data_IF_384670867358
#
_entry.id   IF_384670867358
#
_cell.length_a   1.000
_cell.length_b   1.000
_cell.length_c   1.000
_cell.angle_alpha   90.00
_cell.angle_beta   90.00
_cell.angle_gamma   90.00
#
_symmetry.space_group_name_H-M   'P 1'
#
loop_
_entity.id
_entity.type
_entity.pdbx_description
1 polymer ?
#
# COMPACT_ATOMS: atom_id res chain seq x y z
N UNK A 1 26.64 -47.05 40.88
CA UNK A 1 25.69 -45.65 41.47
C UNK A 1 25.42 -45.01 40.69
N UNK A 2 24.35 -44.64 40.00
CA UNK A 2 24.16 -43.37 39.15
C UNK A 2 22.93 -43.04 39.91
N UNK A 3 24.05 -41.46 39.92
CA UNK A 3 23.47 -40.16 40.43
C UNK A 3 21.84 -39.27 40.36
N UNK A 4 21.40 -39.57 41.65
CA UNK A 4 19.94 -39.20 40.80
C UNK A 4 19.32 -37.54 40.44
N UNK A 5 20.31 -36.97 41.09
CA UNK A 5 20.74 -35.24 40.82
C UNK A 5 21.03 -35.37 39.18
N UNK A 6 21.78 -36.31 38.53
CA UNK A 6 21.78 -35.84 36.69
C UNK A 6 20.72 -36.01 35.81
N UNK A 7 19.10 -36.21 36.35
CA UNK A 7 18.20 -36.72 35.61
C UNK A 7 17.44 -35.58 35.71
N UNK A 8 17.37 -34.77 36.78
CA UNK A 8 16.67 -33.08 36.83
C UNK A 8 17.09 -32.06 35.69
N UNK A 9 18.20 -32.02 35.28
CA UNK A 9 18.79 -31.49 34.40
C UNK A 9 17.88 -31.06 33.13
N UNK A 10 17.21 -32.33 32.55
CA UNK A 10 16.86 -32.02 31.01
C UNK A 10 15.54 -31.74 30.77
N UNK A 11 14.56 -31.35 31.73
CA UNK A 11 13.52 -31.05 31.84
C UNK A 11 12.87 -29.80 31.82
N UNK A 12 13.70 -28.74 31.57
CA UNK A 12 12.96 -27.43 31.44
C UNK A 12 13.87 -26.48 30.54
N UNK A 13 13.30 -26.42 29.12
CA UNK A 13 13.36 -25.58 27.97
C UNK A 13 12.42 -25.93 26.82
N UNK A 14 11.39 -26.57 27.08
CA UNK A 14 9.97 -26.68 26.27
C UNK A 14 9.42 -25.64 26.14
N UNK A 15 9.18 -24.57 26.34
CA UNK A 15 8.29 -23.27 26.62
C UNK A 15 8.20 -23.02 24.99
N UNK A 16 7.17 -22.77 24.44
CA UNK A 16 6.68 -22.29 22.89
C UNK A 16 7.94 -21.10 22.45
N UNK A 17 7.95 -21.11 21.41
CA UNK A 17 9.15 -20.54 20.70
C UNK A 17 9.18 -19.16 20.89
N UNK A 18 10.07 -18.10 21.80
CA UNK A 18 9.88 -16.96 22.16
C UNK A 18 9.42 -16.01 20.90
N UNK A 19 8.25 -15.29 21.22
CA UNK A 19 7.40 -14.67 19.90
C UNK A 19 8.42 -13.81 19.62
N UNK A 20 9.47 -13.05 18.09
CA UNK A 20 10.68 -12.90 18.10
C UNK A 20 10.03 -11.37 18.15
N UNK A 21 11.23 -10.41 18.56
CA UNK A 21 11.27 -9.17 19.23
C UNK A 21 10.62 -8.56 18.29
N UNK A 22 9.38 -7.52 18.70
CA UNK A 22 9.02 -6.11 17.63
C UNK A 22 10.25 -5.74 17.09
N UNK A 23 10.29 -5.43 15.89
CA UNK A 23 11.78 -5.12 15.38
C UNK A 23 12.09 -5.73 14.09
N UNK A 24 11.93 -7.45 14.11
CA UNK A 24 12.28 -8.24 13.01
C UNK A 24 11.02 -8.32 12.41
N UNK A 25 10.84 -7.44 11.31
CA UNK A 25 9.42 -7.51 10.19
C UNK A 25 9.31 -9.08 9.72
N UNK A 26 8.36 -9.66 10.76
CA UNK A 26 7.65 -11.31 10.26
C UNK A 26 6.81 -10.93 8.82
N UNK A 27 8.16 -12.33 8.30
CA UNK A 27 7.69 -12.49 6.56
C UNK A 27 6.26 -12.20 6.74
N UNK A 28 5.59 -11.22 5.49
CA UNK A 28 3.91 -11.16 4.92
C UNK A 28 3.01 -12.79 5.16
N UNK A 29 2.41 -12.41 5.50
CA UNK A 29 1.44 -14.00 5.34
C UNK A 29 0.82 -14.44 4.33
N UNK A 30 1.01 -15.54 3.48
CA UNK A 30 0.50 -15.84 2.08
C UNK A 30 -1.10 -14.92 1.84
N UNK A 31 -1.74 -14.91 2.90
CA UNK A 31 -3.24 -14.29 2.76
C UNK A 31 -2.98 -12.60 2.74
N UNK A 32 -1.82 -12.00 3.27
CA UNK A 32 -1.77 -10.89 3.39
C UNK A 32 -0.89 -10.38 1.99
N UNK A 33 0.06 -11.59 1.35
CA UNK A 33 0.51 -10.96 0.31
C UNK A 33 -0.35 -11.50 -0.90
N UNK A 34 -1.29 -12.01 -1.11
CA UNK A 34 -2.25 -12.46 -1.95
C UNK A 34 -3.22 -10.91 -2.23
N UNK A 35 -3.48 -10.27 -0.68
CA UNK A 35 -4.15 -9.53 -1.16
C UNK A 35 -3.64 -8.06 -1.41
N UNK A 36 -2.14 -7.56 -0.62
CA UNK A 36 -1.04 -6.34 -1.32
C UNK A 36 -0.86 -6.29 -2.85
N UNK A 37 -0.61 -8.02 -2.90
CA UNK A 37 -0.49 -7.75 -4.28
C UNK A 37 -2.03 -7.71 -5.38
N UNK A 38 -2.56 -8.40 -4.57
CA UNK A 38 -3.87 -7.76 -6.11
C UNK A 38 -4.50 -6.21 -5.72
N UNK A 39 -4.30 -5.67 -4.36
CA UNK A 39 -4.63 -4.42 -3.98
C UNK A 39 -4.15 -3.00 -4.82
N UNK A 40 -2.56 -3.65 -4.96
CA UNK A 40 -1.08 -2.64 -5.07
C UNK A 40 -1.63 -2.66 -6.71
N UNK A 41 -2.11 -3.87 -7.65
CA UNK A 41 -2.30 -3.91 -8.94
C UNK A 41 -3.14 -3.16 -9.36
N UNK A 42 -4.60 -3.16 -8.26
CA UNK A 42 -5.94 -2.60 -8.66
C UNK A 42 -5.16 -0.96 -8.59
N UNK A 43 -4.46 -0.36 -7.79
CA UNK A 43 -4.55 0.79 -7.14
C UNK A 43 -3.55 1.57 -8.24
N UNK A 44 -2.78 0.94 -8.43
CA UNK A 44 -1.56 1.82 -9.59
C UNK A 44 -2.87 1.47 -11.37
N UNK A 45 -3.26 0.62 -11.73
CA UNK A 45 -4.53 1.01 -12.63
C UNK A 45 -5.05 2.01 -12.01
N UNK A 46 -5.73 2.19 -11.23
CA UNK A 46 -6.40 3.61 -10.94
C UNK A 46 -5.48 4.82 -11.01
N UNK A 47 -4.48 4.93 -10.12
CA UNK A 47 -3.07 6.19 -10.11
C UNK A 47 -2.87 6.55 -11.11
N UNK A 48 -2.75 5.03 -12.43
CA UNK A 48 -2.26 5.38 -13.81
C UNK A 48 -3.42 5.76 -14.70
N UNK A 49 -4.84 6.01 -14.77
CA UNK A 49 -5.68 6.49 -15.32
C UNK A 49 -5.56 8.37 -14.97
N UNK A 50 -5.71 8.34 -13.41
CA UNK A 50 -6.07 9.65 -13.11
C UNK A 50 -4.23 10.66 -13.51
N UNK A 51 -3.41 9.74 -13.47
CA UNK A 51 -2.28 10.24 -13.86
C UNK A 51 -2.44 11.19 -15.25
N UNK A 52 -2.81 10.26 -16.26
CA UNK A 52 -3.44 10.66 -17.58
C UNK A 52 -4.19 11.69 -18.04
N UNK A 53 -5.40 11.53 -16.98
CA UNK A 53 -5.97 12.70 -17.19
C UNK A 53 -5.88 13.56 -16.15
N UNK A 54 -5.11 13.79 -15.73
CA UNK A 54 -4.51 15.18 -15.56
C UNK A 54 -3.72 15.60 -15.88
N UNK A 55 -2.55 15.41 -16.91
CA UNK A 55 -1.68 15.32 -18.18
C UNK A 55 -2.98 16.08 -19.32
N UNK A 56 -3.99 15.06 -19.80
CA UNK A 56 -5.24 15.81 -20.66
C UNK A 56 -5.82 17.10 -20.52
N UNK A 57 -5.95 17.36 -18.65
CA UNK A 57 -6.19 18.76 -17.80
C UNK A 57 -5.44 19.62 -18.54
N UNK A 58 -4.12 19.54 -18.22
CA UNK A 58 -3.20 20.22 -18.81
C UNK A 58 -3.15 21.18 -20.15
N UNK A 59 -3.62 20.16 -21.04
CA UNK A 59 -3.90 20.98 -22.49
C UNK A 59 -4.77 21.38 -22.49
N UNK A 60 -5.99 21.21 -21.47
CA UNK A 60 -7.08 21.69 -22.17
C UNK A 60 -7.77 23.45 -22.02
N UNK A 61 -8.20 23.41 -22.64
CA UNK A 61 -8.71 25.63 -22.32
C UNK A 61 -9.33 25.90 -21.06
N UNK A 62 -9.01 26.98 -20.92
CA UNK A 62 -9.38 27.06 -19.33
C UNK A 62 -10.57 27.46 -19.30
N UNK A 63 -11.42 27.65 -20.59
CA UNK A 63 -12.67 27.60 -19.72
C UNK A 63 -13.51 25.99 -19.70
N UNK A 64 -12.79 24.80 -20.11
CA UNK A 64 -13.45 23.52 -20.29
C UNK A 64 -13.08 23.02 -19.02
N UNK A 65 -11.77 23.71 -18.24
CA UNK A 65 -11.29 22.59 -17.31
C UNK A 65 -12.01 23.13 -15.96
N UNK A 66 -13.31 23.88 -15.81
CA UNK A 66 -13.98 23.53 -14.57
C UNK A 66 -14.79 22.12 -14.59
N UNK A 67 -15.31 21.87 -15.52
CA UNK A 67 -16.30 21.14 -15.89
C UNK A 67 -15.52 19.30 -15.69
N UNK A 68 -14.11 19.30 -15.96
CA UNK A 68 -13.25 18.48 -15.91
C UNK A 68 -12.73 18.06 -14.29
N UNK A 69 -12.14 19.33 -13.80
CA UNK A 69 -12.25 19.22 -12.36
C UNK A 69 -13.31 18.95 -11.76
N UNK A 70 -14.49 18.88 -11.75
CA UNK A 70 -15.84 18.55 -11.39
C UNK A 70 -15.64 16.51 -11.69
N UNK A 71 -15.31 16.03 -12.60
CA UNK A 71 -14.98 14.78 -12.87
C UNK A 71 -13.74 13.89 -11.94
N UNK A 72 -12.38 15.12 -12.01
CA UNK A 72 -11.48 14.28 -11.47
C UNK A 72 -11.70 14.48 -10.13
N UNK A 73 -11.94 14.65 -9.04
CA UNK A 73 -12.27 14.98 -7.50
C UNK A 73 -13.28 13.79 -7.21
N UNK A 74 -13.91 13.52 -7.46
CA UNK A 74 -15.00 12.31 -7.10
C UNK A 74 -13.80 10.81 -7.72
N UNK A 75 -13.34 11.05 -8.91
CA UNK A 75 -12.23 9.86 -9.35
C UNK A 75 -10.85 9.79 -8.48
N UNK A 76 -10.31 10.74 -8.04
CA UNK A 76 -9.45 10.68 -7.01
C UNK A 76 -10.28 10.63 -5.34
N UNK A 77 -10.81 10.30 -5.76
CA UNK A 77 -11.60 10.30 -3.92
C UNK A 77 -12.39 8.92 -4.05
N UNK A 78 -12.83 8.24 -5.32
CA UNK A 78 -13.40 6.43 -4.93
C UNK A 78 -11.59 5.74 -4.94
N UNK A 79 -10.64 6.32 -5.18
CA UNK A 79 -9.26 5.43 -5.65
C UNK A 79 -9.01 6.07 -3.98
N UNK A 80 -8.81 6.79 -3.65
CA UNK A 80 -8.48 7.05 -1.97
C UNK A 80 -9.49 6.37 -0.94
N UNK A 81 -10.29 6.11 -1.34
CA UNK A 81 -11.39 4.99 -0.63
C UNK A 81 -11.28 3.50 -0.70
N UNK A 82 -10.48 2.89 -2.17
CA UNK A 82 -10.12 1.63 -2.12
C UNK A 82 -8.53 1.45 -1.24
N UNK A 83 -7.53 2.86 -1.27
CA UNK A 83 -6.65 2.66 -0.92
C UNK A 83 -6.49 2.39 0.83
N UNK A 84 -7.54 2.98 1.45
CA UNK A 84 -8.29 2.84 3.06
C UNK A 84 -8.58 1.43 3.05
N UNK A 85 -9.65 1.06 2.10
CA UNK A 85 -9.73 -0.78 2.16
C UNK A 85 -8.35 -1.67 2.32
N UNK A 86 -7.84 -1.37 1.32
CA UNK A 86 -6.96 -2.21 1.14
C UNK A 86 -5.57 -2.11 2.41
N UNK A 87 -5.39 -0.98 3.17
CA UNK A 87 -4.32 -1.03 3.76
C UNK A 87 -5.29 -1.53 5.55
N UNK A 88 -6.62 -1.82 5.31
CA UNK A 88 -7.31 -2.12 6.05
C UNK A 88 -7.18 -3.84 6.23
N UNK A 89 -7.10 -4.34 4.87
CA UNK A 89 -7.29 -5.72 4.35
C UNK A 89 -5.80 -6.51 4.59
N UNK A 90 -4.41 -5.69 4.18
CA UNK A 90 -3.37 -6.21 3.96
C UNK A 90 -2.34 -4.87 4.67
N UNK A 91 -1.88 -4.67 5.79
CA UNK A 91 -1.28 -3.65 6.97
C UNK A 91 0.05 -3.37 6.11
N UNK A 92 0.08 -2.41 5.77
CA UNK A 92 1.87 -2.56 5.03
C UNK A 92 2.01 -0.78 5.47
N UNK A 93 3.09 0.00 6.27
CA UNK A 93 3.29 1.05 6.61
C UNK A 93 3.36 1.81 5.10
N UNK A 94 3.76 1.01 3.73
CA UNK A 94 3.47 2.24 2.69
C UNK A 94 2.19 2.35 2.07
N UNK A 95 1.34 1.90 3.04
CA UNK A 95 -0.29 2.11 2.43
C UNK A 95 -0.45 3.58 3.02
N UNK A 96 0.16 4.15 4.19
CA UNK A 96 -0.11 5.65 4.54
C UNK A 96 0.63 6.50 3.49
N UNK A 97 1.60 6.49 3.37
CA UNK A 97 2.51 6.94 2.52
C UNK A 97 1.52 7.50 1.22
N UNK A 98 1.14 6.50 0.69
CA UNK A 98 0.10 6.49 -0.69
C UNK A 98 -1.29 7.23 -0.22
N UNK A 99 -1.84 7.25 0.93
CA UNK A 99 -2.70 8.20 1.17
C UNK A 99 -2.48 9.34 1.64
N UNK A 100 -1.58 9.74 2.14
CA UNK A 100 -1.03 10.68 2.25
C UNK A 100 -0.72 11.38 0.70
N UNK A 101 -0.66 10.81 -0.01
CA UNK A 101 -0.17 11.74 -1.38
C UNK A 101 -1.44 11.74 -2.02
N UNK A 102 -2.52 11.11 -1.93
CA UNK A 102 -3.89 10.82 -2.30
C UNK A 102 -4.83 12.07 -1.83
N UNK A 103 -4.19 11.98 -0.18
CA UNK A 103 -5.09 13.45 0.38
C UNK A 103 -4.38 15.01 -0.47
N UNK A 104 -3.36 15.04 -0.44
CA UNK A 104 -2.69 16.19 -0.75
C UNK A 104 -2.84 16.50 -2.22
N UNK A 105 -3.19 15.43 -3.15
CA UNK A 105 -3.37 15.65 -4.38
C UNK A 105 -5.37 16.37 -4.27
N UNK A 106 -6.56 15.72 -3.26
CA UNK A 106 -7.31 15.74 -3.40
C UNK A 106 -7.36 17.64 -2.70
N UNK A 107 -6.72 18.20 -1.62
CA UNK A 107 -6.35 19.24 -1.41
C UNK A 107 -5.81 20.27 -2.81
N UNK A 108 -4.97 20.11 -3.58
CA UNK A 108 -4.77 20.91 -4.39
C UNK A 108 -5.83 20.94 -5.70
N UNK A 109 -6.33 19.78 -5.96
CA UNK A 109 -7.63 20.11 -6.59
C UNK A 109 -8.55 21.09 -5.73
N UNK A 110 -8.67 21.19 -4.54
CA UNK A 110 -9.92 21.77 -3.31
C UNK A 110 -9.33 23.05 -4.01
N UNK A 111 -8.18 23.06 -3.66
CA UNK A 111 -7.43 24.94 -3.52
C UNK A 111 -7.59 25.80 -4.98
N UNK A 112 -8.27 25.12 -6.20
CA UNK A 112 -7.66 25.80 -7.54
C UNK A 112 -6.34 25.45 -7.90
N UNK A 113 -5.63 24.61 -7.36
CA UNK A 113 -3.95 24.46 -8.13
C UNK A 113 -4.06 23.14 -8.04
N UNK A 114 -4.97 22.73 -9.56
CA UNK A 114 -5.23 21.23 -9.45
C UNK A 114 -3.85 20.47 -10.67
N UNK A 115 -3.29 21.31 -10.96
CA UNK A 115 -1.99 21.31 -11.86
C UNK A 115 -0.37 20.46 -11.46
N UNK A 116 -0.50 20.95 -9.29
CA UNK A 116 0.46 20.38 -8.91
C UNK A 116 -0.06 19.11 -8.20
N UNK A 117 -1.32 18.71 -8.45
CA UNK A 117 -1.75 17.12 -8.30
C UNK A 117 -1.05 15.91 -9.14
N UNK A 118 -0.57 16.30 -10.25
CA UNK A 118 -0.34 15.18 -10.82
C UNK A 118 0.97 14.32 -9.78
N UNK A 119 2.07 15.66 -9.36
CA UNK A 119 3.19 15.17 -8.69
C UNK A 119 2.82 13.86 -7.51
N UNK A 120 2.01 14.38 -6.70
CA UNK A 120 1.27 13.54 -5.70
C UNK A 120 1.00 12.14 -5.92
N UNK A 121 0.10 11.99 -7.35
CA UNK A 121 -0.23 10.87 -7.66
C UNK A 121 0.55 10.00 -8.41
N UNK A 122 2.15 10.38 -8.91
CA UNK A 122 3.05 9.75 -9.25
C UNK A 122 3.57 9.08 -7.85
N UNK A 123 4.18 10.01 -6.45
CA UNK A 123 4.92 9.55 -5.51
C UNK A 123 3.62 8.62 -5.25
N UNK A 124 2.21 8.52 -5.49
CA UNK A 124 1.11 7.18 -4.95
C UNK A 124 1.34 5.90 -5.83
N UNK A 125 1.82 6.11 -7.48
CA UNK A 125 1.96 5.24 -8.14
C UNK A 125 3.36 4.07 -7.87
N UNK A 126 4.58 5.46 -7.49
CA UNK A 126 5.47 4.56 -6.68
C UNK A 126 5.08 3.56 -6.02
N UNK A 127 4.44 4.48 -4.52
CA UNK A 127 4.28 3.53 -3.16
C UNK A 127 3.30 2.34 -3.63
N UNK A 128 2.57 2.37 -4.57
CA UNK A 128 1.48 1.20 -5.26
C UNK A 128 2.33 0.02 -5.72
N UNK A 129 3.40 0.49 -6.61
CA UNK A 129 4.32 -0.54 -7.64
C UNK A 129 5.16 -1.25 -6.35
N UNK A 130 5.75 -0.15 -5.20
CA UNK A 130 6.65 -1.07 -4.42
C UNK A 130 6.04 -1.89 -3.67
N UNK A 131 4.77 -1.92 -3.20
CA UNK A 131 4.12 -3.03 -2.34
C UNK A 131 3.66 -4.15 -3.32
N UNK A 132 3.00 -3.70 -4.66
CA UNK A 132 2.77 -4.88 -5.44
C UNK A 132 4.39 -5.87 -5.78
N UNK A 133 5.43 -5.08 -5.59
CA UNK A 133 6.72 -5.77 -5.97
C UNK A 133 7.06 -6.75 -4.63
N UNK A 134 7.18 -6.07 -3.69
CA UNK A 134 7.11 -6.79 -2.53
C UNK A 134 6.03 -8.21 -1.99
N UNK A 135 4.83 -7.90 -2.07
CA UNK A 135 3.84 -9.09 -2.26
C UNK A 135 4.20 -9.91 -3.43
N UNK A 136 4.72 -9.57 -4.66
CA UNK A 136 5.16 -10.73 -5.98
C UNK A 136 6.15 -11.40 -5.29
N UNK A 137 7.05 -10.53 -5.14
CA UNK A 137 8.48 -11.56 -4.43
C UNK A 137 8.06 -12.65 -3.28
N UNK A 138 7.29 -11.67 -1.80
CA UNK A 138 6.82 -13.14 -1.14
C UNK A 138 6.03 -14.05 -2.00
N UNK A 139 4.65 -14.19 -2.83
CA UNK A 139 4.41 -14.96 -3.19
C UNK A 139 5.17 -15.82 -4.55
N UNK A 140 6.00 -15.30 -5.13
CA UNK A 140 6.92 -16.50 -5.67
C UNK A 140 8.03 -17.44 -4.27
N UNK A 141 8.40 -16.82 -3.48
CA UNK A 141 8.83 -17.82 -2.66
C UNK A 141 8.02 -18.43 -1.83
N UNK A 142 6.08 -18.11 -1.77
CA UNK A 142 5.74 -19.21 -1.12
C UNK A 142 5.40 -19.83 -2.42
N UNK A 143 5.77 -20.24 -3.72
CA UNK A 143 5.60 -20.31 -4.77
C UNK A 143 3.58 -20.80 -5.23
N UNK A 144 2.89 -19.25 -4.80
CA UNK A 144 1.95 -18.99 -5.26
C UNK A 144 1.60 -18.39 -6.09
N UNK A 145 2.29 -17.58 -6.85
CA UNK A 145 2.59 -16.91 -8.39
C UNK A 145 3.93 -17.32 -8.93
#
# INVERSE_FOLDING_TARGET
>A
MSDPKAIASLAVNGGPPARPAAGEGTPMEAREAIFAYSQSEKAKAGLLMVAQLLEVYQGIPEHEKHGLERFLRPLIGMIASEIQLARRIAPADSWTGIERSLNTALVMMNSGVPAEAGWHIVQAISGATTIGQRAMERLQELRLL
#
